data_IF_878590421258
#
_entry.id   IF_878590421258
#
_cell.length_a   1.000
_cell.length_b   1.000
_cell.length_c   1.000
_cell.angle_alpha   90.00
_cell.angle_beta   90.00
_cell.angle_gamma   90.00
#
_symmetry.space_group_name_H-M   'P 1'
#
loop_
_entity.id
_entity.type
_entity.pdbx_description
1 polymer ?
#
# COMPACT_ATOMS: atom_id res chain seq x y z
N UNK A 1 5.76 -16.72 12.43
CA UNK A 1 6.59 -15.53 11.67
C UNK A 1 6.43 -15.11 10.09
N UNK A 2 4.95 -15.52 9.30
CA UNK A 2 4.87 -15.98 8.11
C UNK A 2 3.14 -14.92 7.83
N UNK A 3 2.69 -14.08 8.92
CA UNK A 3 1.21 -13.54 8.96
C UNK A 3 1.86 -11.75 7.72
N UNK A 4 2.54 -11.51 7.92
CA UNK A 4 2.65 -10.37 7.20
C UNK A 4 2.96 -10.89 5.60
N UNK A 5 3.59 -11.59 5.33
CA UNK A 5 3.62 -12.55 4.19
C UNK A 5 2.23 -12.68 3.60
N UNK A 6 1.40 -13.48 4.53
CA UNK A 6 0.26 -13.92 4.24
C UNK A 6 -1.15 -12.91 3.67
N UNK A 7 -0.93 -12.15 4.48
CA UNK A 7 -1.81 -11.08 4.46
C UNK A 7 -1.35 -9.87 3.18
N UNK A 8 0.17 -10.10 2.97
CA UNK A 8 0.15 -8.87 1.51
C UNK A 8 -0.21 -9.84 0.65
N UNK A 9 0.06 -11.10 0.62
CA UNK A 9 -0.58 -12.24 -0.98
C UNK A 9 -1.86 -12.09 -0.99
N UNK A 10 -2.72 -11.94 0.16
CA UNK A 10 -4.61 -12.28 0.10
C UNK A 10 -4.56 -10.45 -0.18
N UNK A 11 -3.96 -9.35 0.07
CA UNK A 11 -3.93 -8.20 -0.49
C UNK A 11 -3.70 -7.91 -2.01
N UNK A 12 -2.76 -8.70 -2.35
CA UNK A 12 -2.77 -8.72 -3.76
C UNK A 12 -3.55 -9.02 -4.74
N UNK A 13 -4.28 -9.93 -4.03
CA UNK A 13 -5.36 -11.08 -4.84
C UNK A 13 -6.54 -10.32 -4.80
N UNK A 14 -6.60 -9.81 -3.44
CA UNK A 14 -8.33 -9.38 -3.83
C UNK A 14 -8.17 -7.72 -4.89
N UNK A 15 -6.98 -7.32 -4.57
CA UNK A 15 -6.29 -6.09 -5.17
C UNK A 15 -6.29 -6.02 -6.97
N UNK A 16 -6.16 -7.54 -7.01
CA UNK A 16 -5.92 -8.11 -8.46
C UNK A 16 -7.55 -7.96 -8.73
N UNK A 17 -8.37 -7.89 -8.32
CA UNK A 17 -9.67 -8.12 -8.78
C UNK A 17 -10.64 -6.57 -9.01
N UNK A 18 -9.80 -5.55 -8.74
CA UNK A 18 -9.91 -4.22 -8.88
C UNK A 18 -9.40 -4.08 -10.11
N UNK A 19 -10.01 -3.78 -11.46
CA UNK A 19 -10.09 -2.83 -12.66
C UNK A 19 -9.05 -2.08 -12.66
N UNK A 20 -7.32 -2.72 -13.45
CA UNK A 20 -6.43 -2.10 -13.59
C UNK A 20 -5.27 -2.16 -13.04
N UNK A 21 -5.20 -2.55 -11.89
CA UNK A 21 -4.37 -2.63 -10.73
C UNK A 21 -3.22 -4.15 -11.19
N UNK A 22 -1.77 -3.69 -11.24
CA UNK A 22 -1.17 -4.45 -11.61
C UNK A 22 0.16 -4.66 -10.15
N UNK A 23 -0.24 -5.47 -9.13
CA UNK A 23 0.67 -5.92 -8.39
C UNK A 23 2.05 -6.77 -8.41
N UNK A 24 2.21 -6.76 -9.49
CA UNK A 24 3.93 -7.46 -10.04
C UNK A 24 5.08 -6.94 -9.33
N UNK A 25 5.04 -5.34 -8.92
CA UNK A 25 5.97 -5.30 -8.25
C UNK A 25 6.05 -5.56 -7.07
N UNK A 26 5.29 -5.23 -6.27
CA UNK A 26 5.38 -5.61 -4.62
C UNK A 26 4.93 -7.50 -4.24
N UNK A 27 4.71 -7.92 -5.19
CA UNK A 27 4.98 -9.49 -5.30
C UNK A 27 6.66 -9.75 -5.72
N UNK A 28 6.89 -9.28 -6.49
CA UNK A 28 7.96 -9.85 -6.71
C UNK A 28 8.70 -9.19 -5.87
N UNK A 29 8.93 -8.10 -5.43
CA UNK A 29 9.59 -7.31 -4.38
C UNK A 29 10.02 -8.03 -2.78
N UNK A 30 8.46 -9.25 -2.40
CA UNK A 30 8.19 -9.93 -1.32
C UNK A 30 9.20 -11.36 -1.68
N UNK A 31 8.93 -11.43 -2.93
CA UNK A 31 9.38 -12.90 -3.46
C UNK A 31 10.70 -12.59 -3.11
N UNK A 32 11.85 -11.77 -3.71
CA UNK A 32 13.42 -11.40 -3.56
C UNK A 32 13.76 -11.46 -2.37
N UNK A 33 13.23 -10.55 -1.78
CA UNK A 33 13.38 -10.12 -0.40
C UNK A 33 12.92 -10.33 1.40
N UNK A 34 11.91 -11.05 0.73
CA UNK A 34 10.75 -11.08 2.02
C UNK A 34 9.90 -9.65 2.49
N UNK A 35 8.61 -10.43 3.23
CA UNK A 35 7.74 -9.25 2.94
C UNK A 35 7.61 -7.91 4.02
N UNK A 36 8.89 -7.89 5.21
CA UNK A 36 9.29 -7.00 5.99
C UNK A 36 10.07 -5.50 4.88
N UNK A 37 11.16 -6.42 4.90
CA UNK A 37 12.03 -5.61 3.66
C UNK A 37 11.64 -4.81 2.40
N UNK A 38 10.45 -5.50 1.77
CA UNK A 38 9.79 -5.59 0.67
C UNK A 38 8.55 -4.03 0.66
N UNK A 39 8.05 -4.33 1.74
CA UNK A 39 6.90 -3.26 2.23
C UNK A 39 7.93 -2.20 3.14
N UNK A 40 9.31 -2.12 3.43
CA UNK A 40 9.85 -0.91 3.98
C UNK A 40 10.37 -0.10 2.87
N UNK A 41 10.51 -0.85 1.95
CA UNK A 41 11.13 0.17 0.49
C UNK A 41 10.29 0.55 -0.16
N UNK A 42 8.94 -0.11 -0.09
CA UNK A 42 7.79 0.66 -0.87
C UNK A 42 7.57 1.95 -0.32
N UNK A 43 7.47 1.73 0.73
CA UNK A 43 6.46 3.05 1.52
C UNK A 43 7.55 4.37 1.73
N UNK A 44 8.95 3.64 1.46
CA UNK A 44 10.28 5.08 0.63
C UNK A 44 10.01 5.35 -0.66
N UNK A 45 9.60 4.60 -1.58
CA UNK A 45 9.86 4.72 -2.84
C UNK A 45 8.83 6.29 -3.34
N UNK A 46 9.23 7.60 -3.55
CA UNK A 46 9.29 8.69 -4.03
C UNK A 46 8.00 8.69 -5.42
N UNK A 47 8.13 7.18 -6.21
CA UNK A 47 7.23 6.88 -7.35
C UNK A 47 5.58 6.32 -7.47
N UNK A 48 4.69 7.50 -7.73
CA UNK A 48 3.47 7.43 -8.14
C UNK A 48 3.50 5.76 -8.42
N UNK A 49 2.93 4.74 -7.20
CA UNK A 49 2.56 3.23 -7.65
C UNK A 49 0.76 3.66 -7.84
N UNK A 50 0.84 3.95 -9.28
CA UNK A 50 -0.31 4.46 -9.87
C UNK A 50 -1.52 3.53 -9.02
N UNK A 51 -0.95 2.55 -8.77
CA UNK A 51 -1.83 0.48 -8.12
C UNK A 51 -2.71 1.97 -6.21
N UNK A 52 -1.84 2.70 -5.74
CA UNK A 52 -2.17 3.13 -4.71
C UNK A 52 -3.55 4.35 -5.10
N UNK A 53 -3.63 4.68 -5.61
CA UNK A 53 -4.45 5.94 -6.09
C UNK A 53 -6.01 4.78 -6.55
N UNK A 54 -5.29 3.95 -7.36
CA UNK A 54 -6.58 3.06 -7.76
C UNK A 54 -7.05 2.28 -6.88
N UNK A 55 -6.43 2.28 -5.55
CA UNK A 55 -6.96 1.25 -4.25
C UNK A 55 -8.21 2.48 -3.75
N UNK A 56 -7.59 3.76 -4.01
CA UNK A 56 -8.05 4.92 -2.73
C UNK A 56 -9.31 5.22 -3.52
N UNK A 57 -9.45 5.44 -4.83
CA UNK A 57 -10.69 5.54 -5.67
C UNK A 57 -11.84 4.57 -5.62
N UNK A 58 -11.02 3.56 -5.43
CA UNK A 58 -11.66 2.17 -5.17
C UNK A 58 -12.27 1.84 -3.99
N UNK A 59 -12.00 2.99 -3.08
CA UNK A 59 -12.40 2.36 -1.27
C UNK A 59 -11.50 1.44 -0.79
N UNK A 60 -10.24 0.67 -1.41
CA UNK A 60 -9.83 -0.50 -0.82
C UNK A 60 -8.32 -0.15 -0.38
N UNK A 61 -8.08 1.17 0.03
CA UNK A 61 -7.02 1.42 0.95
C UNK A 61 -6.53 0.37 1.62
N UNK A 62 -7.31 -0.19 2.20
CA UNK A 62 -6.95 -1.32 3.07
C UNK A 62 -6.42 -2.82 3.14
N UNK A 63 -6.20 -2.63 1.44
CA UNK A 63 -5.52 -3.88 1.19
C UNK A 63 -4.14 -3.00 0.54
N UNK A 64 -3.73 -1.47 0.87
CA UNK A 64 -2.78 -0.91 0.23
C UNK A 64 -1.46 -1.86 1.59
N UNK A 65 0.25 -1.69 0.52
CA UNK A 65 1.25 -1.63 2.01
C UNK A 65 0.93 -0.72 2.90
N UNK A 66 0.35 0.20 3.28
CA UNK A 66 0.87 1.54 3.69
C UNK A 66 -0.34 0.90 5.00
N UNK A 67 -1.64 0.57 4.70
CA UNK A 67 -2.68 -0.18 5.39
C UNK A 67 -2.19 -0.97 6.44
N UNK A 68 -1.15 -2.05 5.78
CA UNK A 68 -0.28 -2.87 6.69
C UNK A 68 0.55 -2.31 7.77
N UNK A 69 1.18 -1.71 7.03
CA UNK A 69 2.53 -0.81 7.73
C UNK A 69 1.07 0.03 9.43
N UNK A 70 0.17 0.57 9.03
CA UNK A 70 -0.30 0.86 10.01
C UNK A 70 -1.05 0.03 10.79
N UNK A 71 -1.37 -1.17 10.08
CA UNK A 71 -2.27 -1.86 11.17
C UNK A 71 -1.31 -2.42 12.30
N UNK A 72 -2.08 -2.55 13.79
CA UNK A 72 -1.51 -2.37 15.46
C UNK A 72 -1.12 -3.77 15.31
N UNK A 73 -1.81 -4.80 14.34
CA UNK A 73 -1.28 -6.36 14.43
C UNK A 73 0.40 -6.19 14.31
N UNK A 74 1.29 -5.43 13.02
CA UNK A 74 2.68 -5.53 12.77
C UNK A 74 2.81 -4.06 13.36
N UNK A 75 2.35 -3.72 14.40
CA UNK A 75 2.86 -2.35 14.88
C UNK A 75 4.48 -2.61 15.35
N UNK A 76 4.79 -3.95 16.02
CA UNK A 76 6.08 -4.11 16.61
C UNK A 76 7.22 -4.58 15.55
N UNK A 77 6.89 -4.44 14.11
CA UNK A 77 7.69 -4.92 13.18
C UNK A 77 7.85 -3.58 12.55
N UNK A 78 7.05 -2.53 12.24
CA UNK A 78 7.84 -1.09 12.01
C UNK A 78 7.97 -0.11 12.85
N UNK A 79 9.13 0.73 12.14
CA UNK A 79 9.29 1.99 13.43
C UNK A 79 8.43 2.75 13.21
N UNK A 80 8.43 3.88 14.52
CA UNK A 80 7.33 4.91 13.89
C UNK A 80 7.63 5.93 12.90
N UNK A 81 8.89 5.96 12.06
CA UNK A 81 9.27 6.35 10.74
C UNK A 81 8.50 6.09 10.07
N UNK A 82 8.50 4.74 9.89
CA UNK A 82 7.62 3.58 8.87
C UNK A 82 6.27 3.80 8.69
N UNK A 83 5.91 3.91 10.21
CA UNK A 83 4.52 4.38 9.94
C UNK A 83 4.27 5.94 9.91
N UNK A 84 4.95 6.41 10.19
CA UNK A 84 5.09 8.22 9.37
C UNK A 84 4.96 8.19 8.30
N UNK A 85 5.54 7.97 7.03
CA UNK A 85 5.50 7.93 6.20
C UNK A 85 4.35 6.93 5.67
N UNK A 86 4.11 5.62 5.95
CA UNK A 86 2.87 5.46 5.25
C UNK A 86 1.66 6.26 5.57
N UNK A 87 1.28 6.42 6.71
CA UNK A 87 0.31 7.63 6.62
C UNK A 87 0.46 9.04 5.78
N UNK A 88 1.75 9.38 5.46
CA UNK A 88 2.01 10.77 4.64
C UNK A 88 1.29 9.81 3.09
N UNK A 89 2.05 9.17 3.03
CA UNK A 89 1.38 8.72 1.65
C UNK A 89 0.38 8.51 1.91
N UNK A 90 -0.82 7.86 2.55
CA UNK A 90 -1.96 7.55 2.27
C UNK A 90 -2.98 8.93 2.27
N UNK A 91 -2.64 10.00 2.86
CA UNK A 91 -2.54 11.55 3.13
C UNK A 91 -2.65 12.49 2.15
N UNK A 92 -1.72 12.01 1.48
CA UNK A 92 -1.16 12.49 -0.13
C UNK A 92 -1.83 12.20 -1.15
N UNK A 93 -2.47 10.75 -1.16
CA UNK A 93 -2.86 10.20 -2.31
C UNK A 93 -4.87 10.23 -2.20
N UNK A 94 -5.60 10.62 -0.88
CA UNK A 94 -6.78 10.78 -0.53
C UNK A 94 -6.76 12.53 -0.56
N UNK A 95 -5.94 13.86 -0.56
CA UNK A 95 -5.92 14.83 -1.71
C UNK A 95 -5.99 14.64 -2.63
N UNK A 96 -5.28 13.93 -3.41
CA UNK A 96 -5.20 14.10 -4.93
C UNK A 96 -6.76 13.49 -5.28
N UNK A 97 -7.12 12.57 -4.65
CA UNK A 97 -8.31 12.01 -5.10
C UNK A 97 -9.26 13.26 -4.81
N UNK A 98 -9.44 14.29 -3.93
CA UNK A 98 -10.40 15.00 -3.89
C UNK A 98 -10.07 16.33 -4.74
N UNK A 99 -9.11 16.78 -4.97
CA UNK A 99 -8.78 17.81 -6.14
C UNK A 99 -9.21 16.79 -7.50
N UNK A 100 -9.13 15.81 -7.89
CA UNK A 100 -9.12 15.06 -9.32
C UNK A 100 -11.27 15.25 -9.37
N UNK A 101 -11.88 14.95 -8.47
CA UNK A 101 -13.01 14.81 -8.37
C UNK A 101 -13.46 16.33 -8.58
N UNK A 102 -12.90 17.30 -7.86
CA UNK A 102 -13.15 18.80 -8.15
C UNK A 102 -13.30 19.29 -9.36
N UNK A 103 -12.52 18.79 -10.63
CA UNK A 103 -11.95 18.99 -11.80
C UNK A 103 -12.66 18.78 -12.70
N UNK A 104 -13.83 17.56 -12.55
CA UNK A 104 -14.62 17.05 -13.50
C UNK A 104 -16.32 17.20 -13.02
N UNK A 105 -16.68 18.09 -12.19
CA UNK A 105 -18.03 18.61 -12.06
C UNK A 105 -18.01 20.04 -12.76
#
# INVERSE_FOLDING_TARGET
>A
MFELYNDIIESCREAGLIKNYKFNKVLQMVNNKGALLAVKEIIRLEEDVEALQELIESGREDLSVEALVLNDKYKDQFTDEDRMLAKEKLAIYKRKKEIVEEVQE
#
